data_IF_493773301670
#
_entry.id   IF_493773301670
#
_cell.length_a   1.000
_cell.length_b   1.000
_cell.length_c   1.000
_cell.angle_alpha   90.00
_cell.angle_beta   90.00
_cell.angle_gamma   90.00
#
_symmetry.space_group_name_H-M   'P 1'
#
loop_
_entity.id
_entity.type
_entity.pdbx_description
1 polymer ?
#
# COMPACT_ATOMS: atom_id res chain seq x y z
N UNK A 1 -12.50 21.95 -3.93
CA UNK A 1 -11.09 22.03 -3.26
C UNK A 1 -9.93 21.27 -3.83
N UNK A 2 -9.40 21.47 -5.19
CA UNK A 2 -8.04 20.26 -5.49
C UNK A 2 -7.27 20.53 -4.48
N UNK A 3 -7.23 19.54 -3.48
CA UNK A 3 -6.59 18.89 -2.80
C UNK A 3 -5.42 18.19 -3.68
N UNK A 4 -3.91 19.20 -4.16
CA UNK A 4 -2.79 18.34 -4.84
C UNK A 4 -2.22 17.28 -3.81
N UNK A 5 -2.22 16.36 -4.92
CA UNK A 5 -2.41 15.11 -4.22
C UNK A 5 -1.10 14.72 -3.72
N UNK A 6 -0.39 14.58 -2.73
CA UNK A 6 0.94 14.26 -1.79
C UNK A 6 1.19 13.34 -3.11
N UNK A 7 2.69 13.28 -2.61
CA UNK A 7 3.70 12.42 -3.56
C UNK A 7 3.62 10.82 -2.78
N UNK A 8 3.29 11.08 -1.54
CA UNK A 8 2.44 10.43 -0.42
C UNK A 8 1.02 9.44 -1.11
N UNK A 9 0.14 10.65 -1.57
CA UNK A 9 -1.08 10.05 -1.74
C UNK A 9 -1.27 9.27 -3.35
N UNK A 10 0.11 9.71 -3.53
CA UNK A 10 0.02 9.00 -4.87
C UNK A 10 0.94 8.04 -5.10
N UNK A 11 1.71 7.43 -4.30
CA UNK A 11 2.65 6.30 -4.07
C UNK A 11 1.71 5.51 -3.64
N UNK A 12 0.79 6.29 -2.56
CA UNK A 12 -0.19 5.10 -1.92
C UNK A 12 -1.38 4.36 -2.96
N UNK A 13 -1.49 5.35 -3.87
CA UNK A 13 -2.67 4.79 -4.56
C UNK A 13 -2.31 4.02 -5.82
N UNK A 14 -0.67 4.19 -6.36
CA UNK A 14 -0.56 2.89 -6.90
C UNK A 14 -0.06 1.84 -6.26
N UNK A 15 0.17 1.66 -4.91
CA UNK A 15 0.05 0.66 -4.40
C UNK A 15 -1.02 0.08 -4.59
N UNK A 16 -2.17 0.62 -4.17
CA UNK A 16 -3.54 -0.01 -3.82
C UNK A 16 -3.60 -0.56 -5.70
N UNK A 17 -3.55 0.28 -6.19
CA UNK A 17 -3.80 -0.34 -8.23
C UNK A 17 -3.30 -1.57 -8.39
N UNK A 18 -1.62 -1.81 -7.76
CA UNK A 18 -0.99 -2.88 -7.95
C UNK A 18 -1.46 -3.89 -7.54
N UNK A 19 -1.94 -3.75 -5.99
CA UNK A 19 -2.83 -5.27 -5.53
C UNK A 19 -3.73 -5.38 -6.33
N UNK A 20 -4.31 -4.52 -6.70
CA UNK A 20 -5.79 -4.48 -7.18
C UNK A 20 -5.99 -5.42 -8.63
N UNK A 21 -4.35 -5.28 -9.34
CA UNK A 21 -4.26 -5.76 -10.51
C UNK A 21 -4.03 -7.56 -9.99
N UNK A 22 -3.16 -7.66 -9.18
CA UNK A 22 -3.32 -8.89 -8.76
C UNK A 22 -4.44 -9.48 -8.29
N UNK A 23 -5.58 -9.18 -7.44
CA UNK A 23 -5.92 -9.46 -6.60
C UNK A 23 -7.32 -10.01 -8.40
N UNK A 24 -7.19 -9.00 -9.24
CA UNK A 24 -8.06 -9.38 -10.74
C UNK A 24 -8.02 -10.70 -11.06
N UNK A 25 -6.36 -10.75 -11.18
CA UNK A 25 -5.70 -11.94 -11.69
C UNK A 25 -6.16 -13.45 -10.88
N UNK A 26 -6.12 -13.33 -9.52
CA UNK A 26 -6.57 -14.35 -8.52
C UNK A 26 -7.98 -14.58 -8.93
N UNK A 27 -8.59 -13.75 -8.78
CA UNK A 27 -9.90 -13.84 -8.68
C UNK A 27 -11.19 -14.87 -9.71
N UNK A 28 -9.61 -15.40 -10.73
CA UNK A 28 -9.74 -16.33 -11.65
C UNK A 28 -9.91 -17.50 -11.48
N UNK A 29 -8.54 -18.03 -10.18
CA UNK A 29 -8.52 -19.20 -9.61
C UNK A 29 -8.53 -19.43 -8.70
N UNK A 30 -9.77 -18.51 -7.94
CA UNK A 30 -9.55 -18.74 -5.87
C UNK A 30 -8.82 -17.78 -5.31
N UNK A 31 -9.99 -16.71 -4.95
CA UNK A 31 -9.69 -15.32 -4.62
C UNK A 31 -8.84 -15.95 -3.17
N UNK A 32 -7.94 -16.26 -2.64
CA UNK A 32 -7.93 -16.44 -1.14
C UNK A 32 -8.18 -15.39 0.03
N UNK A 33 -8.52 -15.95 1.09
CA UNK A 33 -8.90 -14.96 2.26
C UNK A 33 -7.94 -13.76 2.89
N UNK A 34 -6.34 -14.28 1.79
CA UNK A 34 -5.34 -13.52 1.88
C UNK A 34 -5.26 -12.60 1.25
N UNK A 35 -5.53 -12.36 0.28
CA UNK A 35 -5.87 -11.19 -0.74
C UNK A 35 -6.69 -10.35 -0.40
N UNK A 36 -7.78 -10.49 -0.19
CA UNK A 36 -8.99 -9.83 0.31
C UNK A 36 -8.19 -8.66 1.36
N UNK A 37 -7.63 -9.30 2.56
CA UNK A 37 -7.40 -8.74 3.76
C UNK A 37 -6.35 -7.69 2.81
N UNK A 38 -5.47 -8.00 2.27
CA UNK A 38 -3.84 -7.41 1.78
C UNK A 38 -4.77 -6.22 0.93
N UNK A 39 -5.69 -6.28 0.05
CA UNK A 39 -6.52 -5.71 -0.54
C UNK A 39 -7.34 -4.31 0.49
N UNK A 40 -8.08 -4.71 1.72
CA UNK A 40 -8.76 -3.73 2.49
C UNK A 40 -7.17 -3.03 3.36
N UNK A 41 -5.99 -4.12 3.40
CA UNK A 41 -4.93 -3.21 4.21
C UNK A 41 -4.42 -2.08 3.32
N UNK A 42 -4.40 -2.02 1.89
CA UNK A 42 -4.20 -1.44 0.83
C UNK A 42 -5.20 0.12 1.04
N UNK A 43 -6.20 -0.22 1.02
CA UNK A 43 -6.91 0.97 1.03
C UNK A 43 -7.21 1.71 2.34
N UNK A 44 -6.41 1.41 3.68
CA UNK A 44 -6.39 1.33 4.82
C UNK A 44 -5.31 2.54 4.61
N UNK A 45 -4.08 2.05 3.98
CA UNK A 45 -2.79 2.60 3.53
C UNK A 45 -3.07 4.16 2.79
N UNK A 46 -4.52 4.07 1.96
CA UNK A 46 -4.24 4.98 0.62
C UNK A 46 -4.92 5.76 1.60
N UNK A 47 -6.07 5.60 2.71
CA UNK A 47 -6.61 6.37 3.41
C UNK A 47 -5.93 7.21 4.31
N UNK A 48 -5.07 6.15 5.06
CA UNK A 48 -3.83 7.22 5.99
C UNK A 48 -3.08 8.00 5.23
N UNK A 49 -2.67 7.55 4.45
CA UNK A 49 -1.73 8.41 3.65
C UNK A 49 -2.62 10.18 3.09
N UNK A 50 -3.72 9.71 2.98
CA UNK A 50 -4.81 10.90 2.77
C UNK A 50 -4.89 11.93 3.77
N UNK A 51 -5.06 11.33 4.85
CA UNK A 51 -5.40 12.34 6.42
C UNK A 51 -3.68 12.65 7.08
N UNK A 52 -3.06 12.20 6.39
CA UNK A 52 -1.53 12.20 7.17
C UNK A 52 -1.58 11.34 8.50
N UNK A 53 -1.89 10.08 8.34
CA UNK A 53 -2.30 9.14 9.28
C UNK A 53 -0.90 8.06 9.02
N UNK A 54 -0.23 8.35 8.39
CA UNK A 54 0.78 6.85 7.92
C UNK A 54 1.22 6.23 8.62
N UNK A 55 1.95 7.43 9.16
CA UNK A 55 3.58 6.97 10.29
C UNK A 55 2.44 6.41 11.75
N UNK A 56 1.30 7.10 12.24
CA UNK A 56 1.09 6.09 13.10
C UNK A 56 0.01 5.16 12.83
N UNK A 57 -0.14 4.78 12.08
CA UNK A 57 -1.33 3.29 11.29
C UNK A 57 0.10 2.26 11.39
N UNK A 58 1.63 2.90 10.69
CA UNK A 58 1.71 2.02 10.74
C UNK A 58 3.13 1.64 11.69
N UNK A 59 3.73 2.89 12.53
CA UNK A 59 4.06 2.81 13.63
C UNK A 59 5.46 1.92 13.61
N UNK A 60 6.12 1.35 13.94
CA UNK A 60 7.31 0.50 13.90
C UNK A 60 7.31 -0.58 12.18
N UNK A 61 6.15 -0.84 12.22
CA UNK A 61 6.24 -1.61 11.44
C UNK A 61 6.40 -1.21 9.70
N UNK A 62 6.92 -2.05 8.53
CA UNK A 62 6.82 -1.36 6.82
C UNK A 62 5.89 -1.30 6.27
N UNK A 63 5.92 -1.28 5.46
CA UNK A 63 4.40 -0.93 4.58
C UNK A 63 4.48 -3.09 4.17
N UNK A 64 5.50 -3.44 4.24
CA UNK A 64 5.46 -5.13 3.49
C UNK A 64 4.63 -5.82 4.76
N UNK A 65 5.30 -5.23 6.46
CA UNK A 65 4.67 -6.23 7.18
C UNK A 65 3.08 -5.86 7.53
N UNK A 66 2.67 -4.34 7.79
CA UNK A 66 1.06 -4.25 6.86
C UNK A 66 0.41 -4.99 6.35
N UNK A 67 0.88 -5.77 4.99
CA UNK A 67 0.09 -5.91 4.04
C UNK A 67 0.29 -7.30 4.24
N UNK A 68 1.18 -8.01 5.02
CA UNK A 68 1.40 -9.17 4.97
C UNK A 68 2.98 -9.83 4.22
N UNK A 69 4.32 -10.01 4.91
CA UNK A 69 5.26 -10.31 4.60
C UNK A 69 5.08 -11.65 3.50
N UNK A 70 4.73 -12.91 3.89
CA UNK A 70 4.04 -13.67 3.28
C UNK A 70 3.55 -13.34 1.54
N UNK A 71 2.58 -12.49 1.59
CA UNK A 71 1.97 -12.02 0.41
C UNK A 71 2.93 -11.19 -0.77
N UNK A 72 3.87 -10.38 0.13
CA UNK A 72 4.53 -9.41 -0.84
C UNK A 72 5.73 -10.10 -1.27
N UNK A 73 6.16 -11.55 -0.76
CA UNK A 73 6.99 -12.55 -0.65
C UNK A 73 6.30 -13.38 -2.17
N UNK A 74 4.78 -13.78 -2.49
CA UNK A 74 4.69 -14.39 -3.47
C UNK A 74 4.15 -13.54 -4.90
N UNK A 75 3.83 -12.04 -4.20
CA UNK A 75 3.30 -10.89 -5.23
C UNK A 75 4.79 -9.90 -5.59
N UNK A 76 6.25 -10.56 -6.24
CA UNK A 76 6.92 -9.66 -6.24
C UNK A 76 7.03 -8.22 -6.78
N UNK A 77 5.92 -8.49 -7.88
CA UNK A 77 5.65 -6.78 -8.80
C UNK A 77 4.70 -6.05 -7.44
N UNK A 78 4.40 -5.94 -6.39
CA UNK A 78 3.81 -4.55 -5.77
C UNK A 78 5.31 -4.34 -4.70
N UNK A 79 6.08 -4.81 -4.97
CA UNK A 79 7.35 -4.31 -4.12
C UNK A 79 7.79 -3.06 -4.46
N UNK A 80 8.08 -3.14 -5.72
CA UNK A 80 8.69 -1.43 -6.10
C UNK A 80 7.53 0.02 -5.84
N UNK A 81 6.63 -0.59 -5.81
CA UNK A 81 5.31 0.64 -5.26
C UNK A 81 5.48 0.98 -3.62
N UNK A 82 5.24 -0.60 -2.85
CA UNK A 82 5.76 -0.75 -0.87
C UNK A 82 7.14 0.20 -0.91
N UNK A 83 8.16 0.04 -1.66
CA UNK A 83 9.48 1.04 -1.70
C UNK A 83 8.91 2.31 -1.85
N UNK A 84 8.34 2.72 -3.16
CA UNK A 84 7.89 4.34 -3.37
C UNK A 84 7.03 4.99 -2.45
N UNK A 85 6.28 3.65 -1.35
CA UNK A 85 5.67 4.47 -0.63
C UNK A 85 6.62 4.82 0.82
N UNK A 86 7.78 3.78 1.39
CA UNK A 86 7.82 4.03 2.20
C UNK A 86 8.75 5.10 1.81
N UNK A 87 9.71 5.52 0.51
CA UNK A 87 10.32 6.66 0.61
C UNK A 87 9.68 7.92 0.51
N UNK A 88 8.29 8.06 0.04
CA UNK A 88 7.52 9.24 -0.15
C UNK A 88 7.16 9.19 1.42
N UNK A 89 7.27 8.18 2.70
CA UNK A 89 6.61 8.45 4.05
C UNK A 89 8.09 9.38 4.44
N UNK A 90 9.51 8.49 4.35
CA UNK A 90 10.55 8.79 5.00
C UNK A 90 11.15 10.33 4.39
N UNK A 91 10.60 10.53 3.45
CA UNK A 91 10.55 12.24 2.96
C UNK A 91 10.00 12.99 2.91
N UNK A 92 8.40 12.74 3.60
CA UNK A 92 7.64 13.92 4.25
C UNK A 92 7.91 14.19 5.52
N UNK A 93 9.16 13.87 6.28
CA UNK A 93 10.07 14.36 7.50
C UNK A 93 10.79 15.11 7.49
N UNK A 94 11.05 15.71 6.29
CA UNK A 94 12.22 16.67 6.32
C UNK A 94 11.60 17.92 5.35
N UNK A 95 10.70 18.65 5.72
CA UNK A 95 10.28 19.85 5.26
C UNK A 95 10.16 20.79 6.50
#
# INVERSE_FOLDING_TARGET
MTRSRTSLELAAGKLTSAIQKEWDAEMGESASSVTEQVMYASHELLRAAKTGSLVPLLGAASVSEFLGIQWVQAHANVRPFIRALETAASGATRA
#
